data_IF_054097807842
#
_entry.id   IF_054097807842
#
_cell.length_a   1.000
_cell.length_b   1.000
_cell.length_c   1.000
_cell.angle_alpha   90.00
_cell.angle_beta   90.00
_cell.angle_gamma   90.00
#
_symmetry.space_group_name_H-M   'P 1'
#
loop_
_entity.id
_entity.type
_entity.pdbx_description
1 polymer ?
#
# COMPACT_ATOMS: atom_id res chain seq x y z
N UNK A 1 -4.40 -6.26 -2.69
CA UNK A 1 -2.97 -5.52 -3.28
C UNK A 1 -3.04 -4.96 -4.80
N UNK A 2 -3.90 -6.22 -5.39
CA UNK A 2 -3.75 -6.34 -6.60
C UNK A 2 -4.81 -5.08 -7.75
N UNK A 3 -5.46 -4.55 -7.01
CA UNK A 3 -5.91 -3.49 -7.67
C UNK A 3 -5.58 -2.43 -7.38
N UNK A 4 -5.13 -2.36 -5.73
CA UNK A 4 -4.15 -1.32 -5.52
C UNK A 4 -3.12 -0.71 -6.33
N UNK A 5 -2.48 -1.92 -6.28
CA UNK A 5 -0.94 -1.98 -7.69
C UNK A 5 -1.46 -1.17 -9.01
N UNK A 6 -2.58 -1.72 -9.36
CA UNK A 6 -3.13 -1.53 -10.83
C UNK A 6 -3.58 -0.17 -10.57
N UNK A 7 -4.69 0.06 -10.07
CA UNK A 7 -5.79 1.37 -10.01
C UNK A 7 -4.39 2.77 -9.71
N UNK A 8 -4.07 2.53 -8.23
CA UNK A 8 -3.10 3.73 -7.95
C UNK A 8 -1.48 3.91 -8.04
N UNK A 9 -0.66 2.66 -8.37
CA UNK A 9 0.94 2.50 -8.24
C UNK A 9 1.07 2.09 -10.47
N UNK A 10 0.26 2.04 -11.20
CA UNK A 10 0.88 2.21 -12.26
C UNK A 10 1.24 0.18 -12.48
N UNK A 11 0.75 -0.68 -11.96
CA UNK A 11 0.84 -2.00 -11.59
C UNK A 11 2.27 -2.39 -10.96
N UNK A 12 3.65 -1.49 -10.32
CA UNK A 12 4.05 -1.93 -9.58
C UNK A 12 4.29 -3.21 -8.93
N UNK A 13 4.74 -3.77 -8.80
CA UNK A 13 5.21 -5.18 -8.20
C UNK A 13 4.86 -5.28 -6.55
N UNK A 14 4.18 -6.18 -5.91
CA UNK A 14 4.00 -6.52 -4.67
C UNK A 14 5.40 -6.27 -3.48
N UNK A 15 6.24 -6.85 -4.31
CA UNK A 15 7.70 -6.67 -3.99
C UNK A 15 7.75 -5.12 -3.25
N UNK A 16 7.58 -3.66 -4.59
CA UNK A 16 7.80 -2.82 -4.55
C UNK A 16 7.02 -1.93 -3.68
N UNK A 17 5.62 -2.49 -3.69
CA UNK A 17 4.63 -1.71 -2.53
C UNK A 17 5.20 -2.44 -1.40
N UNK A 18 5.24 -3.39 -0.98
CA UNK A 18 5.58 -3.35 0.01
C UNK A 18 7.09 -3.07 0.87
N UNK A 19 8.23 -2.60 -0.22
CA UNK A 19 9.43 -1.97 0.13
C UNK A 19 8.74 -0.51 0.00
N UNK A 20 8.09 0.36 -0.84
CA UNK A 20 8.40 1.74 -0.75
C UNK A 20 6.58 2.29 0.12
N UNK A 21 5.75 1.32 -0.01
CA UNK A 21 4.85 1.72 1.14
C UNK A 21 4.61 1.16 2.03
N UNK A 22 4.28 -0.32 2.45
CA UNK A 22 4.39 -0.23 3.67
C UNK A 22 5.56 -0.72 4.71
N UNK A 23 6.15 -0.21 4.16
CA UNK A 23 7.68 -0.26 5.04
C UNK A 23 8.33 0.97 5.31
N UNK A 24 8.22 1.81 4.56
CA UNK A 24 8.42 3.16 4.44
C UNK A 24 7.67 3.93 5.58
N UNK A 25 6.65 3.49 5.12
CA UNK A 25 5.19 4.05 5.84
C UNK A 25 4.15 3.83 6.51
N UNK A 26 5.08 3.35 8.02
CA UNK A 26 4.18 2.44 8.65
C UNK A 26 2.54 3.23 9.25
N UNK A 27 2.45 3.99 9.35
CA UNK A 27 1.19 5.07 9.13
C UNK A 27 -0.07 4.22 7.86
N UNK A 28 0.63 3.69 7.37
CA UNK A 28 -0.56 3.08 6.15
C UNK A 28 -1.23 2.00 6.67
N UNK A 29 -0.88 1.13 8.06
CA UNK A 29 -1.06 -0.06 8.64
C UNK A 29 -2.52 0.96 9.48
N UNK A 30 -3.48 0.00 9.58
CA UNK A 30 -5.01 0.03 10.31
C UNK A 30 -4.12 0.26 11.96
N UNK A 31 -4.13 -0.20 11.91
CA UNK A 31 -3.04 -0.30 13.48
C UNK A 31 -2.63 1.03 14.26
N UNK A 32 -2.33 2.24 12.71
CA UNK A 32 -1.46 2.92 13.71
C UNK A 32 -2.80 4.21 12.35
N UNK A 33 -3.90 3.52 12.25
CA UNK A 33 -5.13 4.91 11.60
C UNK A 33 -5.05 4.94 10.06
N UNK A 34 -3.92 4.32 9.73
CA UNK A 34 -4.31 3.49 8.11
C UNK A 34 -5.49 2.97 7.43
N UNK A 35 -4.98 2.73 6.19
CA UNK A 35 -6.21 1.95 5.33
C UNK A 35 -5.66 0.35 4.93
N UNK A 36 -4.32 0.15 5.49
CA UNK A 36 -4.09 -1.57 4.76
C UNK A 36 -4.40 -1.86 6.22
N UNK A 37 -5.00 -3.34 6.21
CA UNK A 37 -5.49 -4.37 7.13
C UNK A 37 -4.48 -5.43 6.91
N UNK A 38 -3.38 -5.93 7.97
CA UNK A 38 -1.92 -6.68 7.70
C UNK A 38 -1.52 -6.87 6.22
N UNK A 39 -0.35 -5.84 6.76
CA UNK A 39 0.36 -5.42 4.97
C UNK A 39 1.41 -6.23 5.21
N UNK A 40 1.53 -7.24 6.11
CA UNK A 40 2.62 -8.64 5.97
C UNK A 40 1.91 -9.29 6.37
N UNK A 41 1.05 -10.17 5.66
CA UNK A 41 0.43 -11.27 6.23
C UNK A 41 0.81 -13.13 6.40
N UNK A 42 0.92 -13.38 7.37
CA UNK A 42 1.23 -14.76 7.41
C UNK A 42 0.68 -15.99 6.48
N UNK A 43 0.79 -16.87 6.42
CA UNK A 43 0.29 -18.09 5.50
C UNK A 43 -1.15 -18.17 5.89
N UNK A 44 -1.66 -18.26 4.83
CA UNK A 44 -3.31 -18.25 4.69
C UNK A 44 -4.20 -16.88 5.00
N UNK A 45 -3.76 -15.70 5.49
CA UNK A 45 -3.97 -14.36 5.33
C UNK A 45 -3.46 -13.81 4.43
N UNK A 46 -4.62 -12.73 4.27
CA UNK A 46 -4.14 -11.82 2.74
C UNK A 46 -4.21 -10.03 3.10
N UNK A 47 -3.60 -9.19 2.24
CA UNK A 47 -3.73 -7.71 2.69
C UNK A 47 -4.97 -7.29 2.31
N UNK A 48 -5.88 -6.58 3.34
CA UNK A 48 -6.99 -5.84 2.54
C UNK A 48 -6.46 -4.24 2.55
N UNK A 49 -6.83 -3.81 1.19
CA UNK A 49 -6.90 -2.29 1.61
C UNK A 49 -8.20 -1.42 0.93
N UNK A 50 -8.33 -0.42 2.00
CA UNK A 50 -9.22 0.64 1.57
C UNK A 50 -9.03 1.19 0.81
N UNK A 51 -9.52 0.89 -0.60
CA UNK A 51 -9.36 1.44 -1.75
C UNK A 51 -9.12 3.33 -1.83
N UNK A 52 -10.42 4.05 -1.32
CA UNK A 52 -10.96 5.24 -1.38
C UNK A 52 -9.66 5.86 -1.04
N UNK A 53 -9.47 5.40 0.66
CA UNK A 53 -8.47 6.26 1.43
C UNK A 53 -7.29 5.89 1.33
N UNK A 54 -6.47 4.80 0.38
CA UNK A 54 -5.39 4.45 -0.42
C UNK A 54 -5.27 5.74 -1.67
N UNK A 55 -6.24 5.29 -2.37
CA UNK A 55 -6.28 6.72 -3.62
C UNK A 55 -5.72 7.90 -2.96
N UNK A 56 -6.54 8.30 -2.13
CA UNK A 56 -6.32 9.69 -1.36
C UNK A 56 -4.89 9.90 -0.84
N UNK A 57 -4.44 8.93 -0.44
CA UNK A 57 -3.00 8.19 0.52
C UNK A 57 -1.89 8.71 -0.70
N UNK A 58 -2.07 8.07 -1.78
CA UNK A 58 -1.32 8.27 -2.96
C UNK A 58 -1.30 9.25 -3.73
N UNK A 59 -2.80 9.94 -3.76
CA UNK A 59 -2.40 11.14 -4.23
C UNK A 59 -1.52 12.37 -3.84
N UNK A 60 -1.46 12.51 -2.47
CA UNK A 60 -0.76 12.93 -1.45
C UNK A 60 0.71 12.94 -1.45
N UNK A 61 1.52 11.55 -1.78
CA UNK A 61 2.79 10.86 -1.49
C UNK A 61 3.21 10.95 -2.66
N UNK A 62 2.71 10.71 -4.00
CA UNK A 62 3.28 9.91 -5.50
C UNK A 62 4.46 10.13 -5.31
N UNK A 63 4.74 11.78 -5.56
CA UNK A 63 6.15 11.87 -5.64
C UNK A 63 7.30 11.83 -4.78
N UNK A 64 6.59 11.44 -3.92
CA UNK A 64 7.78 11.05 -3.10
C UNK A 64 8.55 9.25 -2.70
N UNK A 65 7.56 8.55 -3.72
CA UNK A 65 7.90 7.15 -3.90
C UNK A 65 9.19 6.90 -5.10
N UNK A 66 9.87 6.01 -4.94
CA UNK A 66 10.88 5.63 -6.06
C UNK A 66 10.02 4.61 -6.95
N UNK A 67 9.94 5.22 -7.62
CA UNK A 67 9.57 4.67 -9.22
C UNK A 67 10.27 4.06 -9.87
N UNK A 68 11.26 4.30 -10.04
CA UNK A 68 12.35 4.02 -10.69
C UNK A 68 13.12 2.39 -10.26
#
# INVERSE_FOLDING_TARGET
VEEFRHNCLGGKSRAWVKREIFDRYPETDVKNGGFVVDPFPGTGRSTIIYAYDASLWVNEHYHEFNWG
#
